data_IF_472098364349
#
_entry.id   IF_472098364349
#
_cell.length_a   1.000
_cell.length_b   1.000
_cell.length_c   1.000
_cell.angle_alpha   90.00
_cell.angle_beta   90.00
_cell.angle_gamma   90.00
#
_symmetry.space_group_name_H-M   'P 1'
#
loop_
_entity.id
_entity.type
_entity.pdbx_description
1 polymer ?
#
# COMPACT_ATOMS: atom_id res chain seq x y z
N UNK A 1 35.48 -67.70 25.94
CA UNK A 1 35.10 -66.78 26.57
C UNK A 1 34.74 -65.68 25.36
N UNK A 2 33.21 -65.53 24.88
CA UNK A 2 33.12 -64.73 24.22
C UNK A 2 32.81 -63.35 24.87
N UNK A 3 33.41 -62.32 24.10
CA UNK A 3 33.49 -60.55 24.56
C UNK A 3 31.98 -60.35 24.28
N UNK A 4 31.11 -59.68 24.98
CA UNK A 4 29.91 -58.85 25.03
C UNK A 4 30.37 -57.61 24.55
N UNK A 5 29.40 -57.24 22.87
CA UNK A 5 29.34 -56.31 22.63
C UNK A 5 28.16 -55.84 22.84
N UNK A 6 27.84 -54.82 23.35
CA UNK A 6 26.40 -54.14 23.90
C UNK A 6 25.95 -53.17 22.33
N UNK A 7 24.94 -54.12 22.56
CA UNK A 7 23.66 -53.59 20.93
C UNK A 7 23.22 -52.13 22.13
N UNK A 8 23.54 -50.66 21.48
CA UNK A 8 22.65 -49.72 22.15
C UNK A 8 23.05 -48.84 21.69
N UNK A 9 24.25 -48.40 20.56
CA UNK A 9 24.33 -46.75 19.86
C UNK A 9 24.28 -46.94 18.41
N UNK A 10 23.91 -47.63 17.76
CA UNK A 10 23.05 -47.24 16.39
C UNK A 10 21.78 -47.27 15.79
N UNK A 11 21.53 -45.95 16.26
CA UNK A 11 19.77 -45.63 15.00
C UNK A 11 19.60 -43.94 16.09
N UNK A 12 20.28 -43.17 15.87
CA UNK A 12 19.93 -41.59 15.92
C UNK A 12 20.92 -40.89 15.01
N UNK A 13 21.15 -41.05 13.88
CA UNK A 13 21.83 -40.36 13.07
C UNK A 13 21.05 -40.21 11.76
N UNK A 14 20.98 -39.05 10.98
CA UNK A 14 19.97 -38.87 9.87
C UNK A 14 19.12 -39.31 9.57
N UNK A 15 17.98 -38.56 10.06
CA UNK A 15 16.83 -37.87 9.11
C UNK A 15 17.26 -36.58 8.97
N UNK A 16 17.95 -36.43 8.28
CA UNK A 16 18.45 -34.80 7.63
C UNK A 16 16.99 -34.57 6.98
N UNK A 17 16.31 -33.39 8.05
CA UNK A 17 15.35 -32.59 6.98
C UNK A 17 15.59 -32.13 6.01
N UNK A 18 15.45 -32.69 4.50
CA UNK A 18 15.31 -32.03 3.41
C UNK A 18 14.23 -30.91 3.24
N UNK A 19 14.37 -30.06 4.14
CA UNK A 19 13.75 -28.60 4.04
C UNK A 19 14.65 -27.89 2.89
N UNK A 20 14.06 -27.53 1.39
CA UNK A 20 14.93 -26.92 0.63
C UNK A 20 14.88 -25.17 1.28
N UNK A 21 14.52 -24.84 2.34
CA UNK A 21 14.61 -23.28 2.54
C UNK A 21 15.12 -23.26 4.04
N UNK A 22 16.29 -23.05 4.61
CA UNK A 22 16.25 -22.76 5.79
C UNK A 22 15.33 -21.56 6.73
N UNK A 23 14.16 -22.24 7.63
CA UNK A 23 13.46 -21.81 8.32
C UNK A 23 14.21 -20.69 9.38
N UNK A 24 14.53 -19.57 9.17
CA UNK A 24 15.37 -18.96 9.64
C UNK A 24 14.63 -17.27 9.24
N UNK A 25 13.22 -17.21 9.94
CA UNK A 25 12.47 -16.51 10.08
C UNK A 25 12.68 -15.77 11.23
N UNK A 26 13.81 -14.76 11.97
CA UNK A 26 13.64 -14.41 13.23
C UNK A 26 12.00 -13.92 13.54
N UNK A 27 11.73 -15.03 14.37
CA UNK A 27 10.65 -14.88 15.14
C UNK A 27 10.07 -13.69 14.91
N UNK A 28 9.13 -13.33 14.11
CA UNK A 28 8.27 -12.14 13.76
C UNK A 28 6.97 -12.09 15.61
N UNK A 29 7.16 -11.05 15.87
CA UNK A 29 6.03 -11.01 16.78
C UNK A 29 4.75 -11.61 16.64
N UNK A 30 3.94 -12.08 17.13
CA UNK A 30 2.48 -12.89 16.92
C UNK A 30 1.82 -11.16 16.89
N UNK A 31 1.47 -10.88 15.74
CA UNK A 31 0.49 -9.81 15.04
C UNK A 31 -0.77 -9.65 16.20
N UNK A 32 -1.42 -8.99 16.83
CA UNK A 32 -2.39 -8.77 17.76
C UNK A 32 -3.62 -8.62 17.19
N UNK A 33 -3.80 -8.55 15.54
CA UNK A 33 -5.13 -8.24 15.17
C UNK A 33 -5.99 -9.37 15.41
N UNK A 34 -7.46 -9.11 15.18
CA UNK A 34 -8.34 -10.61 15.34
C UNK A 34 -9.35 -10.15 14.28
N UNK A 35 -10.31 -11.11 13.69
CA UNK A 35 -11.28 -10.66 12.75
C UNK A 35 -12.44 -9.71 13.44
N UNK A 36 -12.12 -9.31 14.74
CA UNK A 36 -12.91 -8.24 15.22
C UNK A 36 -12.17 -7.03 15.53
N UNK A 37 -11.36 -6.93 14.93
CA UNK A 37 -10.61 -5.72 14.28
C UNK A 37 -10.82 -5.38 13.11
N UNK A 38 -10.97 -6.29 12.00
CA UNK A 38 -11.34 -6.41 10.86
C UNK A 38 -12.53 -5.75 10.94
N UNK A 39 -13.45 -6.24 11.91
CA UNK A 39 -15.09 -5.95 11.68
C UNK A 39 -15.49 -3.93 11.83
N UNK A 40 -14.35 -4.22 12.84
CA UNK A 40 -14.43 -2.85 13.35
C UNK A 40 -13.35 -1.65 12.53
N UNK A 41 -12.56 -2.09 11.68
CA UNK A 41 -12.30 -1.40 10.35
C UNK A 41 -13.21 -1.36 9.29
N UNK A 42 -13.67 -2.67 8.77
CA UNK A 42 -15.09 -2.62 7.98
C UNK A 42 -15.76 -1.20 8.20
N UNK A 43 -16.54 -1.50 9.72
CA UNK A 43 -17.36 -0.59 9.97
C UNK A 43 -16.99 1.07 10.00
N UNK A 44 -15.87 1.16 10.54
CA UNK A 44 -15.11 2.51 10.36
C UNK A 44 -14.87 3.11 9.55
N UNK A 45 -14.36 2.30 8.10
CA UNK A 45 -14.23 2.81 6.95
C UNK A 45 -15.22 3.80 6.02
N UNK A 46 -16.36 3.35 5.89
CA UNK A 46 -17.10 3.52 4.97
C UNK A 46 -17.91 4.71 5.87
N UNK A 47 -18.23 4.91 7.49
CA UNK A 47 -18.20 5.93 8.06
C UNK A 47 -17.02 7.34 8.10
N UNK A 48 -15.61 6.87 8.36
CA UNK A 48 -14.57 7.71 7.95
C UNK A 48 -14.86 8.41 6.25
N UNK A 49 -15.30 7.81 5.29
CA UNK A 49 -15.49 8.18 4.04
C UNK A 49 -16.89 9.21 3.77
N UNK A 50 -17.72 8.70 4.41
CA UNK A 50 -18.93 9.75 4.88
C UNK A 50 -18.60 11.16 5.69
N UNK A 51 -17.68 11.07 6.92
CA UNK A 51 -17.30 11.96 7.57
C UNK A 51 -16.32 12.85 6.75
N UNK A 52 -14.88 12.11 6.19
CA UNK A 52 -13.67 12.99 5.29
C UNK A 52 -14.78 13.99 4.24
N UNK A 53 -16.04 13.72 3.59
CA UNK A 53 -17.04 14.03 2.88
C UNK A 53 -17.46 15.27 3.04
N UNK A 54 -18.39 15.04 4.06
CA UNK A 54 -19.01 15.92 4.49
C UNK A 54 -18.09 17.25 5.49
N UNK A 55 -17.02 17.02 6.36
CA UNK A 55 -15.66 17.50 6.95
C UNK A 55 -15.49 18.47 5.85
N UNK A 56 -14.72 18.24 4.32
CA UNK A 56 -13.80 18.52 3.50
C UNK A 56 -14.81 19.79 2.98
N UNK A 57 -16.08 19.37 2.46
CA UNK A 57 -17.78 20.52 1.94
C UNK A 57 -17.78 21.14 3.13
N UNK A 58 -17.63 20.88 3.88
CA UNK A 58 -18.29 22.05 5.01
C UNK A 58 -17.01 23.25 5.58
N UNK A 59 -16.13 22.52 5.30
CA UNK A 59 -14.48 23.50 5.38
C UNK A 59 -14.84 24.57 3.69
N UNK A 60 -15.16 23.54 2.79
CA UNK A 60 -14.94 24.58 1.60
C UNK A 60 -16.01 25.88 1.62
N UNK A 61 -16.94 25.06 2.47
CA UNK A 61 -18.40 26.46 2.19
C UNK A 61 -17.70 27.48 3.36
N UNK A 62 -17.60 27.25 4.33
CA UNK A 62 -16.99 28.07 5.37
C UNK A 62 -15.87 28.88 4.39
N UNK A 63 -15.01 28.60 3.98
CA UNK A 63 -13.58 29.68 3.60
C UNK A 63 -14.53 30.69 2.19
N UNK A 64 -15.18 29.63 1.29
CA UNK A 64 -15.79 30.28 0.58
C UNK A 64 -16.90 31.71 1.21
N UNK A 65 -17.62 31.32 2.34
CA UNK A 65 -18.02 32.45 2.84
C UNK A 65 -17.20 33.62 3.41
N UNK A 66 -15.70 33.41 3.81
CA UNK A 66 -15.31 34.15 4.72
C UNK A 66 -14.09 35.04 3.39
N UNK A 67 -13.99 34.27 2.23
CA UNK A 67 -13.37 34.54 1.51
C UNK A 67 -13.61 35.24 0.12
N UNK A 68 -14.82 35.31 -0.40
CA UNK A 68 -15.44 35.68 -0.96
C UNK A 68 -15.35 34.79 -2.31
N UNK A 69 -14.63 33.51 -1.96
CA UNK A 69 -13.60 32.59 -3.11
C UNK A 69 -14.67 31.26 -3.58
N UNK A 70 -14.24 30.98 -4.77
CA UNK A 70 -14.64 29.71 -4.79
C UNK A 70 -15.66 29.22 -6.40
N UNK A 71 -15.90 28.12 -6.82
CA UNK A 71 -16.25 27.67 -7.74
C UNK A 71 -17.56 27.40 -7.39
N UNK A 72 -18.61 27.05 -8.26
CA UNK A 72 -19.71 26.55 -7.94
C UNK A 72 -19.65 25.09 -7.04
N UNK A 73 -20.54 24.23 -6.47
CA UNK A 73 -20.69 23.58 -5.71
C UNK A 73 -20.58 21.91 -6.37
N UNK A 74 -21.08 22.20 -7.74
CA UNK A 74 -21.10 21.36 -9.38
C UNK A 74 -19.92 20.98 -9.81
N UNK A 75 -18.67 21.63 -9.43
CA UNK A 75 -17.68 21.19 -9.99
C UNK A 75 -16.97 20.82 -9.20
N UNK A 76 -17.15 20.46 -7.92
CA UNK A 76 -16.30 20.14 -6.92
C UNK A 76 -15.65 18.69 -7.13
N UNK A 77 -16.32 18.04 -7.41
CA UNK A 77 -16.51 16.72 -7.82
C UNK A 77 -15.01 16.86 -8.76
N UNK A 78 -15.12 17.54 -9.60
CA UNK A 78 -14.04 17.88 -10.66
C UNK A 78 -12.78 18.57 -10.28
N UNK A 79 -12.81 19.08 -9.41
CA UNK A 79 -11.76 19.57 -8.47
C UNK A 79 -10.55 18.84 -7.61
N UNK A 80 -9.55 19.36 -8.43
CA UNK A 80 -8.15 18.06 -7.86
C UNK A 80 -7.95 18.85 -6.72
N UNK A 81 -8.07 19.50 -6.00
CA UNK A 81 -7.32 20.24 -4.57
C UNK A 81 -8.52 19.71 -3.82
N UNK A 82 -9.94 19.66 -3.80
CA UNK A 82 -10.80 19.23 -3.35
C UNK A 82 -10.77 18.07 -2.89
N UNK A 83 -10.41 16.90 -4.25
CA UNK A 83 -10.26 15.47 -3.98
C UNK A 83 -9.11 14.99 -3.11
N UNK A 84 -7.95 15.32 -3.32
CA UNK A 84 -7.01 15.58 -2.80
C UNK A 84 -7.01 16.08 -0.91
N UNK A 85 -7.65 16.59 -0.70
CA UNK A 85 -8.10 16.74 0.37
C UNK A 85 -9.40 16.05 1.15
N UNK A 86 -10.21 15.71 0.49
CA UNK A 86 -10.56 14.58 0.83
C UNK A 86 -9.88 13.30 0.78
N UNK A 87 -9.33 13.08 0.26
CA UNK A 87 -7.82 11.87 0.22
C UNK A 87 -7.31 12.10 1.54
N UNK A 88 -6.89 12.93 1.95
CA UNK A 88 -6.14 13.25 2.99
C UNK A 88 -6.93 13.35 4.47
N UNK A 89 -7.57 13.74 4.27
CA UNK A 89 -8.68 13.37 5.25
C UNK A 89 -8.64 12.54 5.69
N UNK A 90 -9.82 11.67 4.56
CA UNK A 90 -10.03 9.68 4.66
C UNK A 90 -8.80 9.25 5.06
N UNK A 91 -7.28 9.20 4.46
CA UNK A 91 -6.77 8.70 4.86
C UNK A 91 -6.04 8.43 6.55
N UNK A 92 -6.32 9.61 6.83
CA UNK A 92 -5.79 10.35 8.16
C UNK A 92 -6.72 9.75 8.86
N UNK A 93 -8.11 9.74 8.71
CA UNK A 93 -9.08 9.31 9.30
C UNK A 93 -8.78 7.61 9.97
N UNK A 94 -8.14 6.79 8.61
CA UNK A 94 -8.05 5.26 8.42
C UNK A 94 -6.76 5.37 8.73
N UNK A 95 -6.04 5.91 9.15
CA UNK A 95 -4.62 5.78 9.86
C UNK A 95 -4.56 6.32 11.59
N UNK A 96 -5.24 7.13 11.59
CA UNK A 96 -5.82 7.06 13.16
C UNK A 96 -6.33 6.07 13.79
N UNK A 97 -7.53 5.38 12.95
CA UNK A 97 -8.04 3.96 13.40
C UNK A 97 -6.83 3.26 13.35
N UNK A 98 -5.78 2.50 12.93
CA UNK A 98 -5.05 1.97 12.90
C UNK A 98 -3.57 2.10 13.82
N UNK A 99 -3.60 3.69 14.19
CA UNK A 99 -2.99 4.23 15.40
C UNK A 99 -3.77 3.79 16.49
N UNK A 100 -4.46 4.54 17.17
CA UNK A 100 -5.95 3.64 18.23
C UNK A 100 -5.45 2.17 18.36
N UNK A 101 -5.83 1.66 17.45
CA UNK A 101 -5.87 0.55 17.47
C UNK A 101 -4.48 -0.70 17.91
N UNK A 102 -3.63 -0.39 17.49
CA UNK A 102 -2.38 -0.47 17.72
C UNK A 102 -2.13 -0.05 19.29
N UNK A 103 -1.73 1.14 19.17
CA UNK A 103 -1.09 1.65 20.50
C UNK A 103 -2.38 1.86 21.72
N UNK A 104 -3.11 1.84 21.51
CA UNK A 104 -4.39 2.56 22.82
C UNK A 104 -5.24 0.69 22.64
N UNK A 105 -5.45 0.40 22.17
CA UNK A 105 -6.06 -0.57 22.30
C UNK A 105 -5.18 -1.90 22.57
N UNK A 106 -4.37 -2.35 21.65
CA UNK A 106 -3.12 -3.76 21.90
C UNK A 106 -2.18 -3.22 22.22
N UNK A 107 -1.97 -1.84 22.84
CA UNK A 107 -0.61 -1.09 24.27
C UNK A 107 0.58 -1.59 23.60
N UNK A 108 0.53 -1.60 21.85
CA UNK A 108 2.16 -1.81 21.29
C UNK A 108 2.64 -0.20 20.44
N UNK A 109 3.51 -0.19 21.11
CA UNK A 109 4.71 0.69 20.21
C UNK A 109 4.09 0.53 18.70
N UNK A 110 3.83 1.76 18.10
CA UNK A 110 3.26 1.91 16.56
C UNK A 110 3.64 0.84 15.64
N UNK A 111 5.34 1.17 14.82
CA UNK A 111 6.12 0.55 14.27
C UNK A 111 6.54 -1.09 14.78
N UNK A 112 6.92 -1.28 15.84
CA UNK A 112 6.69 -2.50 15.96
C UNK A 112 5.78 -3.21 15.94
N UNK A 113 4.22 -2.82 16.24
CA UNK A 113 3.06 -3.40 15.91
C UNK A 113 2.81 -4.24 14.89
N UNK A 114 3.34 -2.87 13.58
CA UNK A 114 2.74 -3.48 11.97
C UNK A 114 4.39 -4.33 11.37
N UNK A 115 4.80 -4.78 12.41
CA UNK A 115 6.63 -5.63 12.08
C UNK A 115 7.12 -4.87 11.04
N UNK A 116 7.52 -3.21 11.37
CA UNK A 116 8.26 -2.07 10.93
C UNK A 116 10.37 -2.95 11.52
N UNK A 117 10.71 -3.32 10.10
CA UNK A 117 12.24 -3.93 10.72
C UNK A 117 12.89 -2.73 9.84
N UNK A 118 14.39 -2.47 10.59
CA UNK A 118 15.16 -1.57 9.95
C UNK A 118 15.93 -2.33 8.89
N UNK A 119 16.19 -1.72 7.79
CA UNK A 119 16.38 -1.99 6.58
C UNK A 119 18.45 -1.34 6.74
N UNK A 120 19.39 -2.44 6.11
CA UNK A 120 20.70 -1.83 5.51
C UNK A 120 20.39 -0.89 4.41
N UNK A 121 21.25 -0.21 4.09
CA UNK A 121 21.41 0.73 3.10
C UNK A 121 21.34 -0.32 1.70
N UNK A 122 22.52 -1.12 1.75
CA UNK A 122 22.32 -1.89 0.68
C UNK A 122 21.07 -2.88 0.44
N UNK A 123 20.29 -3.30 1.33
CA UNK A 123 18.82 -3.55 1.36
C UNK A 123 17.66 -2.81 0.49
N UNK A 124 17.94 -1.20 1.55
CA UNK A 124 17.07 -0.12 1.18
C UNK A 124 17.50 0.17 -0.41
N UNK A 125 18.43 0.02 -0.99
CA UNK A 125 18.88 0.49 -2.34
C UNK A 125 18.43 -0.54 -3.06
N UNK A 126 18.68 -1.39 -2.81
CA UNK A 126 18.09 -3.11 -3.66
C UNK A 126 16.42 -2.94 -3.61
N UNK A 127 16.05 -2.69 -2.96
CA UNK A 127 14.10 -2.54 -2.93
C UNK A 127 14.07 -0.83 -3.67
N UNK A 128 14.68 -0.14 -3.74
CA UNK A 128 14.54 1.28 -4.26
C UNK A 128 14.69 0.83 -5.87
N UNK A 129 15.87 0.37 -5.90
CA UNK A 129 16.13 -0.36 -7.36
C UNK A 129 14.79 -1.47 -8.28
N UNK A 130 14.75 -2.08 -7.45
CA UNK A 130 13.23 -3.00 -7.90
C UNK A 130 12.33 -2.02 -8.13
N UNK A 131 11.81 -1.27 -7.16
CA UNK A 131 10.39 -0.33 -7.49
C UNK A 131 10.67 0.40 -8.98
N UNK A 132 11.95 1.22 -9.12
CA UNK A 132 12.10 1.61 -10.24
C UNK A 132 11.63 0.83 -11.53
N UNK A 133 12.84 -0.27 -11.34
CA UNK A 133 12.72 -1.52 -12.52
C UNK A 133 11.28 -1.56 -12.29
N UNK A 134 10.62 -1.94 -11.21
CA UNK A 134 9.05 -2.26 -11.46
C UNK A 134 8.17 -1.43 -12.13
N UNK A 135 8.50 0.27 -11.68
CA UNK A 135 7.66 1.05 -12.64
C UNK A 135 7.83 1.32 -14.00
N UNK A 136 9.02 1.04 -14.45
CA UNK A 136 9.34 1.25 -16.00
C UNK A 136 9.27 -0.19 -16.63
N UNK A 137 9.02 -1.68 -16.17
CA UNK A 137 8.11 -2.59 -16.52
C UNK A 137 6.42 -2.28 -16.40
N UNK A 138 5.79 -1.38 -15.98
CA UNK A 138 4.89 -1.77 -15.67
C UNK A 138 4.17 -0.42 -16.64
N UNK A 139 5.23 0.77 -16.80
CA UNK A 139 4.73 1.42 -17.84
C UNK A 139 5.04 1.03 -19.36
N UNK A 140 6.06 -0.17 -19.59
CA UNK A 140 6.13 0.03 -20.97
C UNK A 140 5.07 -1.11 -21.21
N UNK A 141 4.27 -2.25 -20.74
CA UNK A 141 2.88 -2.86 -20.51
C UNK A 141 1.83 -2.31 -21.54
N UNK A 142 1.50 -1.03 -20.97
CA UNK A 142 0.32 -0.07 -22.26
C UNK A 142 1.00 -0.17 -23.44
N UNK A 143 2.09 -0.09 -23.75
CA UNK A 143 2.38 -0.20 -25.32
C UNK A 143 2.38 -1.71 -25.88
N UNK A 144 1.66 -2.49 -25.40
CA UNK A 144 1.64 -4.26 -26.24
C UNK A 144 0.11 -3.96 -25.82
N UNK A 145 -0.69 -3.21 -24.99
CA UNK A 145 -2.33 -3.57 -24.75
C UNK A 145 -3.12 -2.39 -25.49
N UNK A 146 -4.19 -2.72 -25.85
CA UNK A 146 -4.88 -1.99 -26.08
C UNK A 146 -5.17 -0.63 -25.99
N UNK A 147 -5.20 0.87 -26.45
CA UNK A 147 -5.11 1.63 -25.93
C UNK A 147 -6.59 2.15 -25.22
N UNK A 148 -6.88 2.44 -23.75
CA UNK A 148 -7.35 2.85 -23.00
C UNK A 148 -8.28 4.03 -23.15
N UNK A 149 -9.25 4.06 -23.02
CA UNK A 149 -10.28 4.88 -23.12
C UNK A 149 -9.58 6.16 -21.74
N UNK A 150 -9.62 7.64 -22.03
CA UNK A 150 -9.48 8.26 -20.88
C UNK A 150 -10.50 8.18 -19.16
N UNK A 151 -9.66 7.93 -18.56
CA UNK A 151 -10.04 7.82 -16.98
C UNK A 151 -10.42 8.68 -15.82
N UNK A 152 -10.66 8.74 -14.78
CA UNK A 152 -11.16 9.90 -13.66
C UNK A 152 -10.28 10.67 -13.28
N UNK A 153 -8.72 9.38 -12.99
CA UNK A 153 -7.35 10.50 -13.01
C UNK A 153 -6.62 11.19 -13.61
N UNK A 154 -6.76 10.73 -14.84
CA UNK A 154 -6.41 12.14 -15.71
C UNK A 154 -6.85 13.41 -16.09
N UNK A 155 -8.66 13.60 -15.62
CA UNK A 155 -9.03 14.72 -15.82
C UNK A 155 -8.64 15.58 -14.10
N UNK A 156 -7.82 14.74 -13.03
CA UNK A 156 -7.56 15.61 -12.36
C UNK A 156 -6.18 16.57 -12.45
N UNK A 157 -5.35 16.36 -13.52
CA UNK A 157 -4.16 16.85 -14.08
C UNK A 157 -4.99 18.13 -14.50
N UNK A 158 -5.62 18.79 -14.05
CA UNK A 158 -5.84 20.91 -14.75
C UNK A 158 -5.29 21.32 -14.81
N UNK A 159 -3.79 21.59 -14.21
CA UNK A 159 -2.95 22.79 -14.57
C UNK A 159 -1.63 22.03 -13.90
N UNK A 160 -0.30 22.90 -14.22
CA UNK A 160 0.66 22.43 -13.68
C UNK A 160 0.74 22.42 -12.26
N UNK A 161 0.03 23.31 -11.56
CA UNK A 161 -0.16 23.05 -9.95
C UNK A 161 -0.67 21.84 -9.57
N UNK A 162 -1.84 21.40 -9.74
CA UNK A 162 -2.86 20.27 -9.49
C UNK A 162 -1.92 19.24 -9.94
N UNK A 163 -0.74 19.27 -11.00
CA UNK A 163 0.32 18.00 -11.00
C UNK A 163 1.26 17.91 -10.13
N UNK A 164 1.94 19.31 -9.43
CA UNK A 164 2.50 18.93 -8.32
C UNK A 164 1.76 18.55 -7.20
N UNK A 165 0.49 19.24 -7.15
CA UNK A 165 -0.23 18.47 -5.63
C UNK A 165 -0.25 16.74 -5.74
N UNK A 166 -0.29 16.55 -6.94
CA UNK A 166 -0.75 14.98 -7.07
C UNK A 166 0.45 14.24 -6.92
N UNK A 167 1.35 14.89 -7.77
CA UNK A 167 2.90 14.36 -7.54
C UNK A 167 3.49 14.10 -6.41
N UNK A 168 3.33 15.48 -5.30
CA UNK A 168 3.97 15.57 -4.01
C UNK A 168 2.75 14.43 -2.96
N UNK A 169 1.58 14.23 -3.26
CA UNK A 169 0.85 13.61 -2.63
C UNK A 169 1.17 12.40 -3.24
N UNK A 170 1.30 11.85 -4.30
CA UNK A 170 1.54 10.26 -4.22
C UNK A 170 2.88 9.75 -3.96
N UNK A 171 3.82 10.21 -3.77
CA UNK A 171 4.95 10.82 -3.42
C UNK A 171 5.27 10.18 -2.20
N UNK A 172 4.86 11.41 -1.07
CA UNK A 172 4.80 11.58 0.01
C UNK A 172 3.80 11.38 1.17
N UNK A 173 2.43 10.85 0.42
CA UNK A 173 1.57 10.62 1.24
C UNK A 173 0.80 9.14 1.09
N UNK A 174 0.45 9.14 -0.01
CA UNK A 174 -0.11 7.62 -0.32
C UNK A 174 0.75 6.47 -0.03
N UNK A 175 1.64 6.65 -0.65
CA UNK A 175 2.27 5.25 -0.01
C UNK A 175 2.54 4.42 1.57
N UNK A 176 2.63 5.76 2.12
CA UNK A 176 2.79 5.55 3.68
C UNK A 176 1.53 4.92 4.10
N UNK A 177 0.36 5.77 4.23
CA UNK A 177 -1.09 5.28 3.85
C UNK A 177 -1.15 4.10 3.77
N UNK A 178 -1.04 3.77 2.44
CA UNK A 178 -1.64 2.58 1.86
C UNK A 178 -0.76 1.10 2.59
N UNK A 179 0.06 1.32 2.67
CA UNK A 179 1.15 0.51 3.14
C UNK A 179 0.79 -0.02 4.42
N UNK A 180 0.91 0.97 5.17
CA UNK A 180 -0.35 0.99 6.90
C UNK A 180 -1.23 -0.16 6.84
N UNK A 181 -2.20 0.44 5.77
CA UNK A 181 -3.31 -0.23 6.17
C UNK A 181 -3.22 -1.51 5.36
N UNK A 182 -2.91 -1.48 4.21
CA UNK A 182 -2.82 -3.26 3.63
C UNK A 182 -1.96 -4.08 3.76
N UNK A 183 -0.56 -3.45 3.87
CA UNK A 183 0.55 -4.81 4.23
C UNK A 183 1.08 -4.66 6.00
N UNK A 184 0.28 -3.20 6.19
CA UNK A 184 1.04 -3.34 8.09
C UNK A 184 -0.63 -3.90 8.90
N UNK A 185 -1.71 -3.71 8.45
CA UNK A 185 -2.62 -4.14 9.28
C UNK A 185 -3.67 -5.37 8.49
N UNK A 186 -4.12 -5.12 7.40
CA UNK A 186 -4.93 -6.44 6.67
C UNK A 186 -4.03 -7.42 6.63
N UNK A 187 -3.22 -7.42 5.48
CA UNK A 187 -1.98 -8.75 5.67
C UNK A 187 -1.91 -9.49 6.51
N UNK A 188 -1.62 -8.83 7.95
CA UNK A 188 -1.13 -9.36 9.40
C UNK A 188 -2.33 -10.21 9.47
N UNK A 189 -3.96 -10.10 9.28
CA UNK A 189 -5.06 -10.82 9.67
C UNK A 189 -5.21 -11.99 8.91
N UNK A 190 -5.39 -11.52 7.34
CA UNK A 190 -4.84 -12.68 6.67
C UNK A 190 -4.33 -13.77 6.28
N UNK A 191 -2.97 -13.24 6.88
CA UNK A 191 -1.90 -14.25 6.70
C UNK A 191 -2.01 -15.29 8.32
N UNK A 192 -2.54 -14.83 9.29
CA UNK A 192 -3.09 -15.20 10.78
C UNK A 192 -4.33 -16.76 9.92
N UNK A 193 -5.24 -15.72 9.16
CA UNK A 193 -6.10 -16.71 9.27
C UNK A 193 -6.25 -17.94 7.99
N UNK A 194 -5.92 -17.51 6.87
CA UNK A 194 -5.40 -18.23 6.19
C UNK A 194 -3.90 -18.66 5.02
N UNK A 195 -2.74 -18.01 5.61
CA UNK A 195 -1.79 -18.44 5.88
C UNK A 195 -1.20 -17.11 4.35
N UNK A 196 -0.18 -17.50 4.36
CA UNK A 196 1.00 -16.43 3.61
C UNK A 196 0.43 -16.34 1.98
N UNK A 197 -0.22 -17.32 1.28
CA UNK A 197 -0.53 -17.11 0.31
C UNK A 197 -1.41 -15.98 -0.38
N UNK A 198 -2.39 -16.88 0.59
CA UNK A 198 -3.91 -16.29 0.80
C UNK A 198 -3.87 -14.43 0.96
N UNK A 199 -2.88 -14.10 2.61
CA UNK A 199 -2.88 -12.72 2.45
C UNK A 199 -2.38 -12.16 1.29
N UNK A 200 -1.17 -12.77 0.67
CA UNK A 200 -0.32 -11.76 -0.59
C UNK A 200 -1.63 -11.91 -1.67
N UNK A 201 -2.29 -12.78 -1.95
CA UNK A 201 -3.18 -12.59 -2.81
C UNK A 201 -4.12 -11.72 -3.06
N UNK A 202 -5.01 -11.97 -1.48
CA UNK A 202 -6.24 -11.14 -1.54
C UNK A 202 -5.80 -9.17 -1.30
N UNK A 203 -4.69 -9.24 -0.76
CA UNK A 203 -4.39 -7.96 -0.14
C UNK A 203 -3.94 -7.40 -1.79
N UNK A 204 -3.51 -7.45 -2.62
CA UNK A 204 -2.89 -7.57 -3.97
C UNK A 204 -4.43 -7.48 -4.98
N UNK A 205 -5.65 -8.30 -4.37
CA UNK A 205 -6.99 -7.72 -5.25
C UNK A 205 -7.44 -6.81 -4.63
N UNK A 206 -7.22 -6.53 -3.10
CA UNK A 206 -8.11 -5.20 -2.52
C UNK A 206 -7.36 -3.86 -3.05
N UNK A 207 -5.81 -4.31 -2.83
CA UNK A 207 -5.23 -3.16 -3.66
C UNK A 207 -5.84 -2.35 -4.81
N UNK A 208 -5.67 -3.33 -6.11
CA UNK A 208 -6.04 -2.77 -7.37
C UNK A 208 -7.54 -2.19 -7.17
N UNK A 209 -8.45 -3.14 -6.26
CA UNK A 209 -9.93 -3.00 -6.48
C UNK A 209 -10.16 -1.21 -5.71
N UNK A 210 -9.69 -0.73 -5.05
CA UNK A 210 -9.49 0.35 -4.47
C UNK A 210 -9.60 1.28 -5.61
N UNK A 211 -8.46 0.86 -6.65
CA UNK A 211 -7.93 1.92 -7.18
C UNK A 211 -9.01 1.84 -8.58
N UNK A 212 -10.14 1.34 -8.57
CA UNK A 212 -11.47 0.54 -9.67
C UNK A 212 -11.97 2.63 -9.76
N UNK A 213 -12.16 3.46 -8.86
CA UNK A 213 -12.72 3.98 -9.11
C UNK A 213 -12.25 5.52 -9.81
N UNK A 214 -10.57 5.40 -9.87
CA UNK A 214 -9.78 6.39 -10.28
C UNK A 214 -9.39 6.29 -11.76
N UNK A 215 -9.53 4.51 -12.24
CA UNK A 215 -9.52 4.03 -13.24
C UNK A 215 -10.57 3.57 -14.01
N UNK A 216 -11.58 3.89 -13.81
CA UNK A 216 -12.82 3.60 -14.07
C UNK A 216 -12.80 3.18 -15.71
N UNK A 217 -13.25 2.12 -16.10
CA UNK A 217 -13.25 1.53 -17.77
C UNK A 217 -11.77 1.32 -18.48
N UNK A 218 -10.57 1.61 -17.23
CA UNK A 218 -9.25 1.37 -17.86
C UNK A 218 -8.86 0.15 -16.78
N UNK A 219 -9.66 -1.27 -17.23
CA UNK A 219 -9.77 -2.57 -16.33
C UNK A 219 -8.18 -3.04 -16.42
N UNK A 220 -7.15 -2.53 -17.79
CA UNK A 220 -5.74 -2.93 -17.92
C UNK A 220 -5.10 -2.54 -16.16
N UNK A 221 -5.39 -1.19 -16.67
CA UNK A 221 -4.83 -0.74 -15.54
C UNK A 221 -4.96 -1.04 -13.94
N UNK A 222 -6.19 -1.19 -13.41
CA UNK A 222 -6.59 -2.21 -12.35
C UNK A 222 -5.87 -3.49 -12.19
N UNK A 223 -5.94 -4.10 -13.30
CA UNK A 223 -5.22 -5.11 -13.23
C UNK A 223 -3.51 -5.28 -12.76
N UNK A 224 -2.93 -4.24 -13.56
CA UNK A 224 -1.73 -3.42 -13.68
C UNK A 224 -1.69 -2.99 -11.99
N UNK A 225 -2.23 -2.43 -11.61
CA UNK A 225 -1.93 -2.01 -10.03
C UNK A 225 -2.26 -3.47 -8.93
N UNK A 226 -3.20 -4.18 -9.22
CA UNK A 226 -3.09 -5.39 -8.92
C UNK A 226 -1.39 -6.12 -8.31
N UNK A 227 -0.90 -5.81 -9.81
CA UNK A 227 0.21 -7.03 -9.96
C UNK A 227 1.38 -6.31 -8.87
N UNK A 228 1.00 -5.18 -9.06
CA UNK A 228 2.25 -4.02 -8.56
C UNK A 228 1.66 -4.24 -6.81
N UNK A 229 0.28 -4.15 -6.30
CA UNK A 229 0.04 -4.76 -5.11
C UNK A 229 0.38 -5.88 -4.98
N UNK A 230 0.66 -7.04 -5.90
CA UNK A 230 1.09 -8.29 -5.52
C UNK A 230 2.75 -8.66 -5.36
N UNK A 231 3.47 -8.02 -6.38
CA UNK A 231 4.90 -7.75 -5.56
C UNK A 231 5.27 -6.67 -3.79
N UNK A 232 4.45 -5.92 -4.12
CA UNK A 232 4.51 -4.92 -2.60
C UNK A 232 4.10 -6.31 -1.32
N UNK A 233 2.75 -6.94 -1.48
CA UNK A 233 2.22 -7.82 -0.54
C UNK A 233 3.64 -9.23 -0.44
N UNK A 234 3.94 -9.78 -1.95
CA UNK A 234 5.08 -10.58 -1.32
C UNK A 234 6.48 -9.99 -0.67
N UNK A 235 6.87 -8.93 -1.20
CA UNK A 235 8.04 -8.15 -0.52
C UNK A 235 7.58 -8.21 1.17
N UNK A 236 6.46 -8.02 1.39
CA UNK A 236 5.80 -7.56 3.06
C UNK A 236 6.32 -9.47 3.65
N UNK A 237 5.07 -10.25 2.85
CA UNK A 237 5.10 -11.81 3.06
C UNK A 237 6.90 -12.43 3.25
N UNK A 238 7.47 -12.73 2.41
CA UNK A 238 8.78 -13.08 2.14
C UNK A 238 9.39 -12.35 3.60
N UNK A 239 10.03 -11.04 3.49
CA UNK A 239 10.50 -10.69 4.56
C UNK A 239 10.40 -10.77 6.09
N UNK A 240 8.71 -11.10 6.17
CA UNK A 240 8.25 -10.48 7.37
C UNK A 240 8.06 -8.97 8.01
N UNK A 241 8.15 -8.13 7.22
CA UNK A 241 8.66 -6.65 7.66
C UNK A 241 7.69 -5.73 6.67
N UNK A 242 7.02 -5.03 7.19
CA UNK A 242 6.25 -3.79 6.58
C UNK A 242 7.36 -2.73 5.52
N UNK A 243 9.11 -2.52 5.83
CA UNK A 243 9.81 -1.76 5.36
C UNK A 243 9.76 -1.56 3.64
N UNK A 244 10.23 -3.06 3.54
CA UNK A 244 10.38 -3.76 2.38
C UNK A 244 9.43 -3.03 0.99
N UNK A 245 8.35 -3.25 1.43
CA UNK A 245 7.00 -2.79 0.61
C UNK A 245 7.10 -1.05 0.14
N UNK A 246 6.90 -0.96 2.16
CA UNK A 246 7.18 0.74 1.51
C UNK A 246 7.77 1.62 0.89
N UNK A 247 9.42 1.07 0.74
CA UNK A 247 10.57 1.57 0.20
C UNK A 247 10.29 0.86 -1.51
N UNK A 248 9.71 -0.18 -1.55
CA UNK A 248 9.50 -0.23 -3.20
C UNK A 248 8.27 0.35 -3.66
N UNK A 249 7.26 0.34 -2.67
CA UNK A 249 6.66 1.61 -3.35
C UNK A 249 6.25 3.18 -3.66
N UNK A 250 7.35 3.64 -2.43
CA UNK A 250 8.08 4.91 -2.45
C UNK A 250 8.44 5.18 -4.09
N UNK A 251 9.48 4.36 -4.01
CA UNK A 251 10.65 4.27 -5.35
C UNK A 251 9.46 3.99 -6.84
N UNK A 252 8.91 2.99 -6.69
CA UNK A 252 7.55 2.97 -7.76
C UNK A 252 7.33 4.16 -7.83
N UNK A 253 6.56 4.53 -7.14
CA UNK A 253 5.98 5.92 -7.47
C UNK A 253 6.44 6.70 -7.71
N UNK A 254 7.89 7.16 -6.79
CA UNK A 254 8.64 8.58 -7.62
C UNK A 254 8.76 8.21 -9.02
N UNK A 255 9.38 6.87 -9.62
CA UNK A 255 9.56 6.87 -10.76
C UNK A 255 8.19 7.18 -11.98
N UNK A 256 7.39 6.82 -11.71
CA UNK A 256 6.08 7.44 -12.12
C UNK A 256 5.59 8.74 -12.14
N UNK A 257 5.69 9.47 -11.26
CA UNK A 257 5.67 10.89 -11.25
C UNK A 257 6.93 11.60 -12.01
N UNK A 258 7.88 11.29 -11.69
CA UNK A 258 9.26 11.79 -12.31
C UNK A 258 9.15 11.54 -13.82
N UNK A 259 9.09 10.22 -14.38
CA UNK A 259 8.42 10.16 -15.95
C UNK A 259 7.06 10.77 -16.40
N UNK A 260 6.07 11.09 -15.67
CA UNK A 260 5.48 11.84 -15.96
C UNK A 260 5.58 13.15 -16.32
N UNK A 261 6.64 14.11 -15.14
CA UNK A 261 7.19 15.27 -15.27
C UNK A 261 7.78 15.27 -16.40
N UNK A 262 9.11 14.84 -16.52
CA UNK A 262 9.53 14.64 -17.93
C UNK A 262 8.56 14.50 -18.98
N UNK A 263 7.93 13.77 -19.37
CA UNK A 263 7.42 13.55 -20.33
C UNK A 263 6.69 14.83 -20.89
N UNK A 264 5.54 15.39 -19.61
CA UNK A 264 5.09 17.13 -20.07
C UNK A 264 5.61 17.61 -19.72
N UNK A 265 7.00 17.85 -19.89
CA UNK A 265 7.30 19.15 -19.20
C UNK A 265 7.24 19.91 -17.93
N UNK A 266 7.57 19.16 -16.81
CA UNK A 266 6.75 19.80 -15.55
C UNK A 266 5.00 20.30 -15.46
N UNK A 267 4.36 18.95 -16.28
CA UNK A 267 3.20 19.04 -15.82
C UNK A 267 2.56 20.17 -16.58
N UNK A 268 3.20 21.02 -17.92
CA UNK A 268 3.09 22.19 -18.63
C UNK A 268 1.84 21.30 -19.97
N UNK A 269 2.20 19.67 -20.58
CA UNK A 269 1.95 19.67 -21.22
C UNK A 269 1.25 18.43 -21.09
N UNK A 270 -0.15 18.57 -20.87
CA UNK A 270 -1.15 17.10 -20.07
C UNK A 270 -2.09 16.84 -20.86
N UNK A 271 -1.19 16.36 -22.56
CA UNK A 271 -2.49 16.66 -23.45
C UNK A 271 -2.43 15.12 -23.80
#
# INVERSE_FOLDING_TARGET
MPVDIPEGEISQAVVGSSAPFPATHPESQPIPWSLRDLGLFLLFAPLALVFANLAVLASYYVLRSLLTWGNPVGSLQHNTFFLLAFQLVFQGLLLGFVYALVVIHHRRPFWSGLNWRKLSLGQTLWLALGGIVLAFTIQWVPNILPETRDFPLRQMFTSPLAGYAIGAYSILVAPWAEEVIFRGFLFGIFERRAGLWFAIVLTALLFGGLHVPEYWGAWNHVLLISLVGLTFSFARGVTGSLAPSVILHLAYNTSLIAGLFFQTQGFHNLR
#
